data_IF_828597541785
#
_entry.id   IF_828597541785
#
_cell.length_a   1.000
_cell.length_b   1.000
_cell.length_c   1.000
_cell.angle_alpha   90.00
_cell.angle_beta   90.00
_cell.angle_gamma   90.00
#
_symmetry.space_group_name_H-M   'P 1'
#
loop_
_entity.id
_entity.type
_entity.pdbx_description
1 polymer ?
#
# COMPACT_ATOMS: atom_id res chain seq x y z
N UNK A 1 -60.49 26.22 1.92
CA UNK A 1 -60.34 25.21 1.49
C UNK A 1 -59.28 24.87 1.06
N UNK A 2 -58.11 24.33 2.07
CA UNK A 2 -56.68 24.63 1.74
C UNK A 2 -56.24 23.23 1.23
N UNK A 3 -55.61 23.24 -0.18
CA UNK A 3 -55.14 21.69 -0.50
C UNK A 3 -53.51 21.79 0.27
N UNK A 4 -53.29 21.07 1.20
CA UNK A 4 -51.85 21.44 1.59
C UNK A 4 -51.64 20.06 0.81
N UNK A 5 -50.42 20.41 -0.15
CA UNK A 5 -49.78 19.20 -0.93
C UNK A 5 -48.85 18.86 -0.17
N UNK A 6 -48.91 17.33 0.53
CA UNK A 6 -47.53 16.66 0.97
C UNK A 6 -46.54 16.58 0.23
N UNK A 7 -45.31 17.08 0.17
CA UNK A 7 -44.64 17.20 -0.15
C UNK A 7 -43.78 15.67 0.63
N UNK A 8 -43.59 14.61 -0.42
CA UNK A 8 -43.03 13.47 0.03
C UNK A 8 -41.49 13.98 0.48
N UNK A 9 -41.16 13.90 1.51
CA UNK A 9 -39.62 13.67 1.39
C UNK A 9 -38.64 13.57 0.10
N UNK A 10 -37.93 14.10 0.22
CA UNK A 10 -37.12 13.48 -0.76
C UNK A 10 -35.91 12.23 -0.84
N UNK A 11 -36.24 11.05 -0.80
CA UNK A 11 -35.51 9.77 -0.89
C UNK A 11 -34.03 10.29 -0.76
N UNK A 12 -33.20 11.05 -0.55
CA UNK A 12 -31.46 11.00 -0.63
C UNK A 12 -30.97 9.99 -0.54
N UNK A 13 -30.72 9.37 -1.56
CA UNK A 13 -29.89 8.22 -2.07
C UNK A 13 -28.71 8.79 -1.06
N UNK A 14 -27.74 8.18 -0.07
CA UNK A 14 -26.83 8.51 0.38
C UNK A 14 -25.35 8.25 -1.01
N UNK A 15 -25.32 9.33 -1.33
CA UNK A 15 -23.84 9.42 -2.34
C UNK A 15 -23.26 8.68 -1.53
N UNK A 16 -22.62 7.44 -1.68
CA UNK A 16 -21.67 6.77 -1.14
C UNK A 16 -20.61 7.18 -2.26
N UNK A 17 -19.23 7.76 -1.25
CA UNK A 17 -18.02 8.44 -1.75
C UNK A 17 -17.57 7.74 -2.36
N UNK A 18 -16.28 7.89 -3.51
CA UNK A 18 -15.71 6.65 -4.06
C UNK A 18 -14.50 6.51 -3.13
N UNK A 19 -14.35 5.54 -2.68
CA UNK A 19 -13.21 5.22 -2.03
C UNK A 19 -11.56 4.59 -2.80
N UNK A 20 -10.14 4.65 -2.34
CA UNK A 20 -9.56 4.40 -2.63
C UNK A 20 -8.73 3.34 -1.71
N UNK A 21 -9.04 1.55 -1.82
CA UNK A 21 -8.00 1.37 -1.05
C UNK A 21 -6.69 1.01 -1.31
N UNK A 22 -5.71 1.87 -0.88
CA UNK A 22 -4.68 2.01 -1.34
C UNK A 22 -3.36 1.08 -0.64
N UNK A 23 -3.89 0.26 -0.56
CA UNK A 23 -2.78 -1.22 0.33
C UNK A 23 -3.73 -2.68 0.55
N UNK A 24 -3.50 -3.29 -0.43
CA UNK A 24 -4.19 -4.81 -0.48
C UNK A 24 -3.29 -5.88 -0.91
N UNK A 25 -2.75 -6.91 -0.20
CA UNK A 25 -2.28 -8.35 -0.81
C UNK A 25 -3.48 -9.13 -1.22
N UNK A 26 -4.60 -8.75 -1.83
CA UNK A 26 -5.76 -9.54 -2.78
C UNK A 26 -5.37 -10.34 -3.88
N UNK A 27 -3.85 -10.41 -4.36
CA UNK A 27 -3.28 -11.56 -5.47
C UNK A 27 -3.14 -12.79 -4.43
N UNK A 28 -3.46 -12.77 -2.95
CA UNK A 28 -2.61 -14.02 -2.31
C UNK A 28 -3.89 -14.81 -2.64
N UNK A 29 -3.76 -16.37 -2.15
CA UNK A 29 -4.65 -17.43 -2.36
C UNK A 29 -5.71 -17.71 -1.10
N UNK A 30 -5.23 -16.87 -0.55
CA UNK A 30 -6.58 -17.05 0.44
C UNK A 30 -8.09 -16.40 -0.21
N UNK A 31 -8.45 -15.68 -0.93
CA UNK A 31 -9.24 -15.23 -2.02
C UNK A 31 -9.02 -15.40 -2.86
N UNK A 32 -8.69 -16.73 -3.60
CA UNK A 32 -8.54 -17.38 -4.76
C UNK A 32 -10.39 -18.34 -4.85
N UNK A 33 -10.97 -18.25 -3.70
CA UNK A 33 -12.48 -18.90 -3.68
C UNK A 33 -13.41 -18.08 -4.01
N UNK A 34 -12.96 -16.67 -3.65
CA UNK A 34 -13.99 -15.80 -3.31
C UNK A 34 -13.48 -14.70 -4.13
N UNK A 35 -12.75 -14.11 -4.47
CA UNK A 35 -12.24 -12.90 -5.45
C UNK A 35 -12.98 -12.12 -6.01
N UNK A 36 -14.08 -12.55 -6.35
CA UNK A 36 -14.85 -12.03 -7.89
C UNK A 36 -16.07 -11.51 -7.04
N UNK A 37 -16.24 -11.86 -5.64
CA UNK A 37 -17.54 -11.76 -4.49
C UNK A 37 -17.01 -10.73 -3.62
N UNK A 38 -15.94 -10.74 -3.49
CA UNK A 38 -15.71 -9.53 -2.85
C UNK A 38 -15.56 -8.18 -3.20
N UNK A 39 -14.74 -8.74 -4.72
CA UNK A 39 -14.30 -7.36 -5.19
C UNK A 39 -15.95 -6.74 -6.03
N UNK A 40 -17.05 -7.48 -5.85
CA UNK A 40 -18.62 -6.79 -5.87
C UNK A 40 -18.54 -6.09 -4.84
N UNK A 41 -18.40 -6.76 -3.56
CA UNK A 41 -18.73 -6.56 -1.90
C UNK A 41 -17.96 -5.26 -1.39
N UNK A 42 -16.87 -5.03 -1.79
CA UNK A 42 -15.80 -3.71 -1.61
C UNK A 42 -16.45 -2.82 -2.79
N UNK A 43 -16.99 -3.09 -3.93
CA UNK A 43 -17.55 -2.11 -5.28
C UNK A 43 -18.84 -1.21 -4.28
N UNK A 44 -19.66 -2.37 -3.92
CA UNK A 44 -21.34 -2.11 -3.25
C UNK A 44 -20.97 -1.06 -2.30
N UNK A 45 -19.82 -0.88 -1.54
CA UNK A 45 -19.51 -0.25 -0.24
C UNK A 45 -18.78 1.22 -0.80
N UNK A 46 -18.40 1.61 -1.80
CA UNK A 46 -18.06 2.36 -2.38
C UNK A 46 -16.51 2.19 -3.13
N UNK A 47 -15.99 1.41 -2.66
CA UNK A 47 -14.24 0.88 -3.39
C UNK A 47 -14.32 1.04 -4.52
N UNK A 48 -13.34 2.05 -5.53
CA UNK A 48 -13.53 1.98 -6.92
C UNK A 48 -11.97 1.70 -7.20
N UNK A 49 -10.55 2.08 -6.47
CA UNK A 49 -9.80 1.43 -6.91
C UNK A 49 -9.14 0.62 -5.70
N UNK A 50 -8.06 -0.65 -5.84
CA UNK A 50 -7.71 -1.00 -5.11
C UNK A 50 -6.60 -1.03 -5.68
N UNK A 51 -5.13 -1.19 -4.82
CA UNK A 51 -3.65 -1.39 -5.09
C UNK A 51 -3.10 -2.27 -4.54
N UNK A 52 -2.86 -3.33 -5.42
CA UNK A 52 -2.04 -4.11 -5.05
C UNK A 52 -0.87 -4.55 -4.84
N UNK A 53 -0.45 -4.92 -3.73
CA UNK A 53 0.59 -4.36 -3.27
C UNK A 53 1.92 -5.46 -3.13
N UNK A 54 3.08 -5.29 -3.38
CA UNK A 54 4.05 -6.63 -3.85
C UNK A 54 4.95 -6.28 -2.36
N UNK A 55 5.60 -7.66 -2.35
CA UNK A 55 6.19 -7.96 -0.74
C UNK A 55 7.26 -8.97 -1.01
N UNK A 56 7.04 -9.82 -2.38
CA UNK A 56 8.29 -10.39 -2.80
C UNK A 56 8.22 -10.87 -4.38
N UNK A 57 9.09 -10.90 -5.28
CA UNK A 57 9.58 -10.79 -6.73
C UNK A 57 9.20 -12.27 -6.92
N UNK A 58 8.96 -13.35 -6.57
CA UNK A 58 8.11 -14.38 -7.18
C UNK A 58 6.43 -14.18 -6.87
N UNK A 59 6.13 -13.62 -6.46
CA UNK A 59 4.57 -12.85 -6.24
C UNK A 59 4.63 -11.96 -7.31
N UNK A 60 5.26 -11.58 -8.32
CA UNK A 60 4.52 -10.60 -8.98
C UNK A 60 3.53 -10.90 -10.23
N UNK A 61 4.04 -12.07 -10.70
CA UNK A 61 3.20 -12.89 -11.83
C UNK A 61 1.63 -12.71 -11.29
N UNK A 62 1.23 -13.75 -9.92
CA UNK A 62 0.20 -13.34 -9.32
C UNK A 62 -0.79 -12.36 -9.06
N UNK A 63 -0.09 -10.87 -9.18
CA UNK A 63 -0.80 -9.72 -8.42
C UNK A 63 -0.57 -9.35 -10.42
N UNK A 64 -0.35 -9.43 -11.02
CA UNK A 64 -0.63 -9.43 -12.57
C UNK A 64 -1.88 -10.07 -13.07
N UNK A 65 -1.91 -11.56 -12.80
CA UNK A 65 -2.52 -12.09 -13.03
C UNK A 65 -4.31 -11.80 -12.12
N UNK A 66 -4.26 -11.45 -10.61
CA UNK A 66 -4.74 -11.14 -10.09
C UNK A 66 -5.61 -9.63 -10.89
N UNK A 67 -5.20 -8.29 -11.32
CA UNK A 67 -5.20 -7.50 -11.96
C UNK A 67 -5.96 -7.40 -13.27
N UNK A 68 -5.29 -8.57 -13.89
CA UNK A 68 -6.11 -9.26 -15.20
C UNK A 68 -7.07 -9.77 -15.15
N UNK A 69 -7.87 -10.46 -14.39
CA UNK A 69 -8.97 -11.60 -13.51
C UNK A 69 -9.80 -10.01 -13.21
N UNK A 70 -9.84 -9.28 -12.42
CA UNK A 70 -10.00 -7.80 -11.70
C UNK A 70 -10.77 -6.97 -13.54
N UNK A 71 -9.57 -6.99 -14.13
CA UNK A 71 -9.64 -6.22 -15.69
C UNK A 71 -11.04 -7.15 -16.25
N UNK A 72 -10.89 -8.36 -16.38
CA UNK A 72 -12.03 -9.22 -16.90
C UNK A 72 -13.41 -9.08 -16.36
N UNK A 73 -13.76 -9.06 -15.45
CA UNK A 73 -14.84 -9.00 -14.39
C UNK A 73 -15.39 -7.41 -14.71
N UNK A 74 -14.97 -6.55 -14.68
CA UNK A 74 -15.19 -5.08 -14.99
C UNK A 74 -16.05 -5.16 -16.32
N UNK A 75 -15.74 -5.76 -17.42
CA UNK A 75 -16.05 -5.86 -18.71
C UNK A 75 -18.27 -6.21 -18.26
N UNK A 76 -18.27 -6.90 -17.57
CA UNK A 76 -19.67 -7.54 -17.28
C UNK A 76 -19.99 -7.31 -15.75
N UNK A 77 -19.47 -6.93 -14.79
CA UNK A 77 -19.61 -7.03 -13.43
C UNK A 77 -19.14 -5.47 -12.85
N UNK A 78 -19.53 -5.03 -12.17
CA UNK A 78 -18.89 -3.71 -10.92
C UNK A 78 -17.88 -4.26 -10.05
N UNK A 79 -16.85 -3.83 -10.53
CA UNK A 79 -15.75 -4.50 -9.55
C UNK A 79 -14.36 -3.07 -9.35
N UNK A 80 -13.55 -2.79 -8.63
CA UNK A 80 -12.85 -2.40 -8.73
C UNK A 80 -11.74 -2.43 -9.71
N UNK A 81 -11.00 -0.78 -9.80
CA UNK A 81 -9.98 -0.99 -10.31
C UNK A 81 -8.96 -1.38 -9.93
N UNK A 82 -7.79 -2.38 -10.19
CA UNK A 82 -6.77 -2.56 -9.80
C UNK A 82 -5.89 -1.84 -10.50
N UNK A 83 -4.99 -1.54 -9.54
CA UNK A 83 -3.86 -1.23 -9.66
C UNK A 83 -2.44 -2.00 -8.83
N UNK A 84 -1.48 -1.39 -9.67
CA UNK A 84 -0.20 -2.16 -9.15
C UNK A 84 0.79 -1.45 -8.60
N UNK A 85 1.38 -1.72 -7.24
CA UNK A 85 2.70 -1.18 -6.64
C UNK A 85 4.02 -2.75 -6.12
N UNK A 86 4.44 -2.89 -6.71
CA UNK A 86 5.73 -3.67 -6.60
C UNK A 86 6.90 -3.27 -5.82
N UNK A 87 7.24 -4.08 -4.85
CA UNK A 87 8.50 -3.72 -4.40
C UNK A 87 8.80 -5.50 -3.32
N UNK A 88 9.71 -5.23 -2.85
CA UNK A 88 10.62 -5.99 -2.07
C UNK A 88 10.24 -5.81 -0.23
N UNK A 89 9.43 -6.15 0.40
CA UNK A 89 9.07 -5.90 1.87
C UNK A 89 10.17 -6.09 2.77
N UNK A 90 10.29 -5.58 3.68
CA UNK A 90 11.69 -5.44 4.66
C UNK A 90 11.49 -7.21 5.63
N UNK A 91 9.84 -7.38 5.94
CA UNK A 91 9.62 -8.18 6.76
C UNK A 91 10.04 -9.73 5.70
N UNK A 92 10.26 -9.71 4.60
CA UNK A 92 10.92 -11.03 4.25
C UNK A 92 12.42 -11.47 3.63
N UNK A 93 12.98 -10.43 4.21
CA UNK A 93 14.08 -10.26 4.23
C UNK A 93 15.25 -11.15 3.63
N UNK A 94 14.65 -12.56 4.53
CA UNK A 94 15.48 -14.09 4.50
C UNK A 94 15.25 -14.41 3.07
N UNK A 95 13.93 -14.16 2.86
CA UNK A 95 13.47 -14.90 1.44
C UNK A 95 13.46 -13.94 0.02
N UNK A 96 14.45 -12.43 -0.11
CA UNK A 96 14.95 -11.89 -0.85
C UNK A 96 16.06 -12.51 -1.69
N UNK A 97 16.14 -12.95 -2.62
CA UNK A 97 17.34 -13.06 -3.25
C UNK A 97 17.78 -11.95 -4.13
N UNK A 98 19.41 -12.23 -4.05
CA UNK A 98 20.07 -10.98 -4.42
C UNK A 98 19.70 -10.09 -5.70
N UNK A 99 19.27 -10.90 -7.05
CA UNK A 99 18.47 -10.78 -8.29
C UNK A 99 17.09 -9.94 -8.52
N UNK A 100 16.32 -10.38 -6.87
CA UNK A 100 15.09 -9.88 -7.07
C UNK A 100 14.73 -8.11 -7.15
N UNK A 101 16.10 -7.47 -6.64
CA UNK A 101 15.99 -6.27 -7.75
C UNK A 101 16.11 -5.69 -8.58
N UNK A 102 16.71 -6.84 -9.28
CA UNK A 102 16.80 -6.61 -10.93
C UNK A 102 15.74 -7.01 -11.74
N UNK A 103 14.71 -8.12 -10.80
CA UNK A 103 13.49 -8.41 -11.39
C UNK A 103 12.59 -7.59 -11.04
N UNK A 104 12.62 -6.59 -9.74
CA UNK A 104 12.06 -5.33 -9.74
C UNK A 104 11.83 -4.83 -11.02
N UNK A 105 13.01 -3.90 -11.21
CA UNK A 105 13.17 -3.19 -12.21
C UNK A 105 12.73 -3.57 -13.53
N UNK A 106 12.65 -4.87 -13.88
CA UNK A 106 12.46 -5.30 -15.27
C UNK A 106 10.79 -5.73 -14.88
N UNK A 107 10.16 -5.15 -13.78
CA UNK A 107 8.59 -5.60 -13.87
C UNK A 107 8.12 -4.05 -14.02
N UNK A 108 9.16 -2.86 -13.51
CA UNK A 108 8.63 -1.88 -13.38
C UNK A 108 8.50 -1.56 -14.93
N UNK A 109 9.75 -1.85 -16.06
CA UNK A 109 10.09 -1.02 -17.05
C UNK A 109 8.81 -2.07 -18.03
N UNK A 110 8.42 -3.21 -17.56
CA UNK A 110 7.66 -3.90 -18.75
C UNK A 110 5.99 -3.42 -18.46
N UNK A 111 6.13 -3.30 -16.73
CA UNK A 111 4.60 -3.63 -16.73
C UNK A 111 3.94 -2.59 -16.34
N UNK A 112 5.10 -1.25 -15.56
CA UNK A 112 4.66 -0.12 -14.82
C UNK A 112 3.79 -0.52 -13.80
N UNK A 113 4.00 0.80 -12.94
CA UNK A 113 3.90 1.06 -11.11
C UNK A 113 2.98 2.12 -10.97
N UNK A 114 2.29 2.29 -10.25
CA UNK A 114 1.56 3.46 -9.62
C UNK A 114 2.55 4.09 -8.26
N UNK A 115 3.45 2.88 -7.90
CA UNK A 115 4.15 3.25 -6.83
C UNK A 115 4.68 1.89 -6.80
N UNK A 116 6.13 2.19 -6.12
CA UNK A 116 6.66 1.45 -5.80
C UNK A 116 6.17 0.88 -4.32
N UNK A 117 6.02 -0.41 -3.65
CA UNK A 117 5.44 -0.69 -2.56
C UNK A 117 5.33 -2.59 -2.40
N UNK A 118 5.67 -3.08 -1.03
CA UNK A 118 5.64 -2.32 -0.02
C UNK A 118 7.47 -2.08 0.23
N UNK A 119 8.04 -1.43 0.92
CA UNK A 119 9.06 -1.21 0.79
C UNK A 119 9.32 -0.38 2.38
N UNK A 120 10.59 -0.36 3.16
CA UNK A 120 10.86 -0.01 3.87
C UNK A 120 11.73 -1.16 4.84
N UNK A 121 11.80 -0.65 6.38
CA UNK A 121 12.58 -0.97 7.41
C UNK A 121 11.37 -1.81 8.76
N UNK A 122 11.52 -2.99 8.51
CA UNK A 122 11.08 -3.53 10.17
C UNK A 122 12.15 -4.40 10.95
N UNK A 123 11.94 -3.90 12.14
CA UNK A 123 12.80 -4.10 13.44
C UNK A 123 12.05 -4.99 14.52
N UNK A 124 10.65 -4.91 14.07
CA UNK A 124 10.55 -6.31 15.22
C UNK A 124 10.68 -7.31 15.82
N UNK A 125 10.63 -8.25 15.25
CA UNK A 125 11.46 -9.56 15.31
C UNK A 125 13.14 -9.64 15.61
N UNK A 126 13.72 -10.65 16.78
CA UNK A 126 15.17 -10.98 17.25
C UNK A 126 15.61 -11.33 15.59
N UNK A 127 15.12 -11.69 14.57
CA UNK A 127 15.40 -11.84 13.14
C UNK A 127 15.96 -10.61 12.41
N UNK A 128 14.82 -10.03 12.53
CA UNK A 128 14.77 -8.98 11.19
C UNK A 128 16.13 -7.41 11.89
N UNK A 129 15.84 -7.75 13.01
CA UNK A 129 16.89 -6.49 13.93
C UNK A 129 18.27 -7.24 13.76
N UNK A 130 18.93 -8.29 13.78
CA UNK A 130 19.92 -9.36 13.20
C UNK A 130 20.65 -7.86 12.65
N UNK A 131 22.06 -8.06 13.00
CA UNK A 131 22.65 -6.92 12.12
C UNK A 131 22.86 -7.02 10.71
N UNK A 132 23.09 -7.93 10.51
CA UNK A 132 23.18 -8.66 8.69
C UNK A 132 21.69 -8.71 8.31
N UNK A 133 20.65 -8.99 8.75
CA UNK A 133 19.60 -8.56 8.17
C UNK A 133 19.28 -7.33 8.15
N UNK A 134 19.41 -6.82 9.42
CA UNK A 134 19.35 -4.99 9.04
C UNK A 134 19.76 -4.23 7.98
N UNK A 135 21.25 -4.30 8.27
CA UNK A 135 22.04 -4.33 6.97
C UNK A 135 21.68 -4.64 5.45
N UNK A 136 20.88 -5.43 5.38
CA UNK A 136 20.25 -6.12 4.33
C UNK A 136 19.04 -5.15 3.36
N UNK A 137 18.04 -5.23 5.15
CA UNK A 137 16.87 -4.22 4.63
C UNK A 137 17.52 -2.73 4.35
N UNK A 138 18.21 -2.10 4.65
CA UNK A 138 18.83 -0.83 4.38
C UNK A 138 19.20 -0.87 3.60
N UNK A 139 20.14 -1.75 2.48
CA UNK A 139 20.46 -1.80 0.88
C UNK A 139 19.48 -2.04 0.28
N UNK A 140 18.48 -2.96 0.55
CA UNK A 140 17.37 -3.08 -0.36
C UNK A 140 16.44 -1.90 -0.64
N UNK A 141 16.43 -1.34 0.87
CA UNK A 141 15.31 -0.16 0.98
C UNK A 141 15.76 1.24 -0.18
N UNK A 142 17.60 1.09 0.32
CA UNK A 142 17.79 2.36 -0.93
C UNK A 142 18.31 1.99 -2.27
N UNK A 143 18.32 1.05 -2.65
CA UNK A 143 18.07 0.48 -3.83
C UNK A 143 16.42 0.49 -4.22
N UNK A 144 15.44 0.68 -3.94
CA UNK A 144 14.20 0.70 -4.04
C UNK A 144 13.80 2.11 -3.93
N UNK A 145 14.43 3.26 -3.38
CA UNK A 145 14.48 4.32 -3.57
C UNK A 145 15.18 4.84 -4.16
N UNK A 146 16.28 4.31 -5.20
CA UNK A 146 16.69 4.50 -6.72
C UNK A 146 15.93 4.21 -7.68
N UNK A 147 15.15 3.19 -7.50
CA UNK A 147 14.24 2.84 -8.60
C UNK A 147 13.25 3.99 -8.73
N UNK A 148 12.35 4.05 -7.59
CA UNK A 148 11.47 4.88 -7.11
C UNK A 148 12.02 6.20 -8.05
N UNK A 149 12.80 6.75 -7.56
CA UNK A 149 13.79 8.01 -8.19
C UNK A 149 13.48 7.79 -9.61
N UNK A 150 14.06 6.96 -10.19
CA UNK A 150 14.45 6.95 -11.88
C UNK A 150 12.88 7.19 -12.45
N UNK A 151 12.03 6.40 -11.92
CA UNK A 151 11.02 6.36 -12.73
C UNK A 151 9.66 7.14 -12.15
N UNK A 152 10.51 7.92 -11.21
CA UNK A 152 9.34 9.35 -10.69
C UNK A 152 8.32 8.42 -9.93
N UNK A 153 8.17 7.62 -9.45
CA UNK A 153 7.15 6.84 -8.74
C UNK A 153 6.69 7.54 -7.39
N UNK A 154 5.74 7.50 -6.37
CA UNK A 154 5.83 7.51 -5.12
C UNK A 154 6.14 6.26 -4.35
N UNK A 155 6.57 6.13 -3.19
CA UNK A 155 6.68 5.00 -1.92
C UNK A 155 5.53 4.88 -1.46
N UNK A 156 5.40 3.18 -1.10
CA UNK A 156 4.02 2.98 -0.12
C UNK A 156 5.32 2.04 1.12
N UNK A 157 5.64 2.85 2.27
CA UNK A 157 6.56 2.19 3.58
C UNK A 157 5.40 1.37 4.27
N UNK A 158 6.60 0.43 4.77
CA UNK A 158 6.55 -0.40 6.07
C UNK A 158 7.18 0.44 6.55
N UNK A 159 7.28 0.78 7.71
CA UNK A 159 8.22 1.61 8.98
C UNK A 159 7.83 0.35 10.33
N UNK A 160 8.39 -0.26 10.61
CA UNK A 160 7.89 -0.95 11.80
C UNK A 160 9.18 -0.69 13.17
N UNK A 161 8.95 -0.01 14.42
CA UNK A 161 10.04 0.21 15.03
C UNK A 161 11.66 0.31 14.52
N UNK A 162 11.70 1.21 13.36
CA UNK A 162 12.54 1.53 12.55
C UNK A 162 12.67 2.96 11.81
N UNK A 163 11.49 3.92 12.54
CA UNK A 163 10.91 5.40 11.85
C UNK A 163 11.88 6.45 11.87
N UNK A 164 13.14 6.58 12.89
CA UNK A 164 14.22 7.36 12.50
C UNK A 164 15.28 6.69 11.54
N UNK A 165 15.62 6.01 11.49
CA UNK A 165 16.77 5.66 10.80
C UNK A 165 16.31 5.28 9.10
N UNK A 166 14.67 5.04 8.56
CA UNK A 166 13.81 5.38 7.31
C UNK A 166 13.58 6.56 6.72
N UNK A 167 13.06 7.74 8.07
CA UNK A 167 13.31 9.28 7.49
C UNK A 167 14.90 9.60 7.50
N UNK A 168 15.84 9.03 8.11
CA UNK A 168 16.97 9.12 7.54
C UNK A 168 17.44 9.11 6.78
N UNK A 169 16.96 7.48 5.79
CA UNK A 169 17.46 7.14 4.56
C UNK A 169 16.54 8.35 3.74
N UNK A 170 15.34 8.61 3.86
CA UNK A 170 14.52 9.68 2.54
C UNK A 170 15.46 10.34 2.53
N UNK A 171 15.58 11.12 3.67
CA UNK A 171 16.44 12.77 3.82
C UNK A 171 17.78 12.42 2.93
N UNK A 172 18.47 11.37 3.22
CA UNK A 172 19.90 11.07 2.77
C UNK A 172 19.39 10.98 1.22
N UNK A 173 18.92 10.20 0.76
CA UNK A 173 18.13 10.21 -0.88
C UNK A 173 17.54 11.23 -1.59
N UNK A 174 17.42 12.37 -0.65
CA UNK A 174 16.61 13.34 -1.09
C UNK A 174 15.72 13.10 -2.03
N UNK A 175 14.48 12.08 -1.54
CA UNK A 175 13.82 11.52 -2.92
C UNK A 175 12.03 12.31 -2.19
N UNK A 176 11.95 13.04 -3.27
CA UNK A 176 11.04 13.79 -4.24
C UNK A 176 9.71 13.58 -3.94
N UNK A 177 9.00 12.17 -4.21
CA UNK A 177 8.15 11.81 -4.55
C UNK A 177 7.25 11.62 -3.93
N UNK A 178 7.18 11.46 -2.24
CA UNK A 178 6.65 11.05 -1.20
C UNK A 178 5.89 10.30 -1.35
N UNK A 179 4.65 9.87 -0.92
CA UNK A 179 3.74 8.51 -0.82
C UNK A 179 3.27 7.83 0.44
N UNK A 180 2.66 7.22 0.91
CA UNK A 180 2.21 6.46 2.22
C UNK A 180 3.03 5.93 3.04
N UNK A 181 3.42 6.07 4.19
CA UNK A 181 3.55 5.65 5.43
C UNK A 181 2.52 4.54 5.71
N UNK A 182 2.45 3.55 5.40
CA UNK A 182 1.04 2.27 5.95
C UNK A 182 1.07 2.10 7.19
N UNK A 183 0.34 1.84 8.02
CA UNK A 183 -0.22 1.44 8.88
C UNK A 183 0.99 2.21 10.18
N UNK A 184 1.04 3.47 9.87
CA UNK A 184 1.80 4.25 11.15
C UNK A 184 1.46 3.88 12.82
N UNK A 185 2.70 4.05 12.82
CA UNK A 185 3.13 3.49 14.62
C UNK A 185 4.05 4.39 15.31
N UNK A 186 4.33 5.45 14.66
CA UNK A 186 5.30 6.14 15.12
C UNK A 186 4.88 7.43 16.55
N UNK A 187 5.44 7.97 16.59
CA UNK A 187 5.41 9.49 17.24
C UNK A 187 4.93 10.75 16.27
N UNK A 188 4.71 11.85 17.23
CA UNK A 188 3.79 13.27 16.00
C UNK A 188 5.47 13.21 16.09
N UNK A 189 6.37 13.67 16.36
CA UNK A 189 7.04 14.01 15.47
C UNK A 189 8.23 13.09 14.02
N UNK A 190 7.77 11.94 14.67
CA UNK A 190 7.88 10.56 13.19
C UNK A 190 6.95 10.99 12.15
N UNK A 191 5.81 11.38 12.29
CA UNK A 191 4.80 11.85 11.49
C UNK A 191 4.64 13.48 10.84
N UNK A 192 5.24 14.14 11.89
CA UNK A 192 5.72 15.57 11.13
C UNK A 192 6.66 15.29 10.00
N UNK A 193 7.85 14.79 10.35
CA UNK A 193 8.70 14.22 9.91
C UNK A 193 8.39 13.76 8.63
N UNK A 194 7.59 13.08 8.02
CA UNK A 194 7.31 12.34 6.97
C UNK A 194 6.53 13.11 6.04
N UNK A 195 5.28 13.90 6.76
CA UNK A 195 5.09 14.64 6.13
C UNK A 195 5.24 15.71 5.49
N UNK A 196 6.76 16.28 6.05
CA UNK A 196 7.15 17.46 5.27
C UNK A 196 7.92 16.92 4.16
N UNK A 197 8.03 15.75 3.99
CA UNK A 197 8.92 14.50 3.11
C UNK A 197 7.74 14.23 1.72
N UNK A 198 6.41 14.70 1.98
CA UNK A 198 5.43 14.83 0.85
C UNK A 198 4.74 13.65 1.38
N UNK A 199 4.97 12.65 2.52
CA UNK A 199 4.40 11.40 2.75
C UNK A 199 2.61 11.89 3.14
N UNK A 200 1.72 10.89 3.43
CA UNK A 200 0.47 10.62 3.69
C UNK A 200 0.47 9.56 4.71
N UNK A 201 -0.10 9.91 5.86
CA UNK A 201 -0.29 8.84 6.98
C UNK A 201 -1.16 8.16 6.82
N UNK A 202 -0.63 6.75 7.02
CA UNK A 202 -1.73 5.59 6.58
C UNK A 202 -2.10 4.89 8.13
N UNK A 203 -3.86 5.55 8.51
CA UNK A 203 -4.16 5.16 9.75
C UNK A 203 -5.16 3.87 9.57
N UNK A 204 -4.92 2.90 10.36
CA UNK A 204 -5.75 1.76 10.58
C UNK A 204 -6.93 1.14 12.15
N UNK A 205 -7.56 0.30 11.46
CA UNK A 205 -8.27 -0.15 12.80
C UNK A 205 -7.41 -0.21 14.38
N UNK A 206 -5.82 -0.19 14.42
CA UNK A 206 -5.02 0.16 15.85
C UNK A 206 -5.62 1.53 16.18
N UNK A 207 -6.62 2.61 15.66
CA UNK A 207 -6.16 3.82 16.07
C UNK A 207 -7.63 3.30 17.17
N UNK A 208 -8.58 2.57 17.34
CA UNK A 208 -9.02 2.32 17.91
C UNK A 208 -9.06 1.44 18.82
N UNK A 209 -8.04 0.89 19.19
CA UNK A 209 -7.04 0.06 20.65
C UNK A 209 -7.17 1.01 21.78
N UNK A 210 -7.09 0.98 22.47
CA UNK A 210 -7.19 1.94 23.99
C UNK A 210 -5.96 1.86 24.27
N UNK A 211 -5.23 0.64 23.87
CA UNK A 211 -3.65 0.57 24.19
C UNK A 211 -2.80 1.45 23.34
N UNK A 212 -3.14 1.95 22.19
CA UNK A 212 -2.22 2.42 21.47
C UNK A 212 -2.30 4.07 21.62
N UNK A 213 -2.14 4.08 22.51
CA UNK A 213 -1.87 5.79 22.96
C UNK A 213 -0.87 6.46 22.16
N UNK A 214 0.05 6.07 21.18
CA UNK A 214 0.46 7.36 20.48
C UNK A 214 0.05 7.21 19.06
N UNK A 215 -0.95 6.45 18.93
CA UNK A 215 -1.17 6.81 18.09
C UNK A 215 -2.95 7.68 18.38
N UNK A 216 -3.15 7.63 19.00
CA UNK A 216 -3.90 9.00 19.59
C UNK A 216 -3.73 10.44 20.20
#
# INVERSE_FOLDING_TARGET
MDHLVSQKPLDVVPTVLPLIDTHTHFDVPDFDRDRAEQSRLAYDVGVRHVVLIGFLAQRFDAMLACQYQLQQLAKTERVPQAHLAFGLHPAYICQHAPDDIDTLAAYLDKHGSIAIGEIGLDTFTAELKAPENYAKQQQLFDAQLNLATQHRLPVLLHIRRAHADAIAMLKAAKFAYGGIAHSFSGGIQEAKALVDLGFKIGVTGQVTNPNAKKLR
#
